data_IF_386287676498
#
_entry.id   IF_386287676498
#
_cell.length_a   1.000
_cell.length_b   1.000
_cell.length_c   1.000
_cell.angle_alpha   90.00
_cell.angle_beta   90.00
_cell.angle_gamma   90.00
#
_symmetry.space_group_name_H-M   'P 1'
#
loop_
_entity.id
_entity.type
_entity.pdbx_description
1 polymer ?
#
# COMPACT_ATOMS: atom_id res chain seq x y z
N UNK A 1 11.41 -101.55 -25.46
CA UNK A 1 10.40 -100.65 -24.09
C UNK A 1 9.65 -99.76 -24.43
N UNK A 2 8.67 -99.56 -23.73
CA UNK A 2 7.67 -99.11 -24.17
C UNK A 2 7.69 -97.22 -23.88
N UNK A 3 7.07 -96.68 -24.51
CA UNK A 3 5.88 -95.60 -23.92
C UNK A 3 5.15 -95.11 -24.36
N UNK A 4 3.96 -94.40 -24.41
CA UNK A 4 2.92 -93.13 -24.23
C UNK A 4 2.70 -92.55 -25.86
N UNK A 5 1.98 -92.64 -26.57
CA UNK A 5 0.79 -91.80 -26.73
C UNK A 5 -0.49 -92.05 -27.28
N UNK A 6 -1.40 -92.77 -26.53
CA UNK A 6 -2.60 -91.48 -26.34
C UNK A 6 -3.49 -91.72 -27.11
N UNK A 7 -4.70 -92.01 -26.90
CA UNK A 7 -6.19 -91.62 -27.27
C UNK A 7 -6.65 -90.62 -28.58
N UNK A 8 -7.18 -90.79 -29.15
CA UNK A 8 -8.31 -90.33 -29.88
C UNK A 8 -9.47 -91.44 -30.05
N UNK A 9 -10.65 -91.81 -29.61
CA UNK A 9 -11.58 -92.68 -30.03
C UNK A 9 -12.22 -91.99 -30.61
N UNK A 10 -13.00 -91.98 -31.99
CA UNK A 10 -13.90 -91.02 -32.39
C UNK A 10 -14.86 -90.81 -31.74
N UNK A 11 -14.98 -90.28 -30.95
CA UNK A 11 -16.40 -90.01 -29.75
C UNK A 11 -17.25 -89.93 -30.81
N UNK A 12 -18.26 -90.38 -29.81
CA UNK A 12 -20.14 -90.68 -30.06
C UNK A 12 -20.50 -89.33 -30.30
N UNK A 13 -20.41 -88.35 -31.68
CA UNK A 13 -21.26 -86.91 -31.89
C UNK A 13 -22.92 -87.66 -31.84
N UNK A 14 -23.55 -87.79 -30.36
CA UNK A 14 -24.91 -88.12 -30.36
C UNK A 14 -25.51 -87.78 -28.90
N UNK A 15 -24.63 -87.06 -28.17
CA UNK A 15 -25.72 -86.19 -26.79
C UNK A 15 -25.53 -84.65 -26.53
N UNK A 16 -26.50 -84.06 -27.19
CA UNK A 16 -26.91 -82.95 -26.91
C UNK A 16 -27.69 -82.49 -25.52
N UNK A 17 -26.52 -82.44 -24.71
CA UNK A 17 -27.06 -82.19 -23.12
C UNK A 17 -28.05 -80.46 -23.49
N UNK A 18 -29.03 -80.75 -23.12
CA UNK A 18 -29.79 -79.31 -22.81
C UNK A 18 -29.18 -78.48 -21.72
N UNK A 19 -28.50 -77.76 -22.64
CA UNK A 19 -27.92 -76.26 -21.01
C UNK A 19 -29.62 -75.76 -20.46
N UNK A 20 -29.74 -75.71 -19.34
CA UNK A 20 -30.91 -74.88 -19.11
C UNK A 20 -30.52 -73.74 -19.61
N UNK A 21 -31.61 -72.99 -19.97
CA UNK A 21 -31.06 -71.75 -20.27
C UNK A 21 -31.36 -70.51 -19.07
N UNK A 22 -30.29 -70.22 -18.62
CA UNK A 22 -30.63 -69.21 -17.62
C UNK A 22 -31.22 -68.15 -17.50
N UNK A 23 -32.42 -67.77 -17.00
CA UNK A 23 -33.46 -66.70 -17.22
C UNK A 23 -32.84 -65.11 -17.43
N UNK A 24 -33.11 -64.39 -18.34
CA UNK A 24 -32.56 -63.89 -19.33
C UNK A 24 -32.11 -62.65 -18.12
N UNK A 25 -30.96 -62.33 -17.85
CA UNK A 25 -30.67 -61.25 -17.35
C UNK A 25 -31.08 -59.89 -17.90
N UNK A 26 -32.04 -59.07 -17.22
CA UNK A 26 -32.47 -58.09 -17.89
C UNK A 26 -31.56 -56.65 -17.19
N UNK A 27 -30.83 -56.62 -17.80
CA UNK A 27 -29.81 -55.37 -17.65
C UNK A 27 -31.07 -54.05 -17.09
N UNK A 28 -30.95 -53.94 -15.93
CA UNK A 28 -31.50 -52.45 -15.62
C UNK A 28 -30.72 -51.58 -16.06
N UNK A 29 -31.57 -50.35 -16.41
CA UNK A 29 -30.93 -49.06 -17.63
C UNK A 29 -30.08 -48.41 -15.76
N UNK A 30 -28.74 -48.30 -16.67
CA UNK A 30 -27.94 -47.65 -15.55
C UNK A 30 -29.16 -45.87 -15.34
N UNK A 31 -29.02 -45.84 -14.40
CA UNK A 31 -29.87 -44.50 -14.03
C UNK A 31 -28.70 -44.08 -13.22
N UNK A 32 -28.37 -42.40 -13.83
CA UNK A 32 -27.28 -41.43 -13.05
C UNK A 32 -27.83 -40.76 -12.53
N UNK A 33 -27.99 -40.60 -10.92
CA UNK A 33 -28.57 -39.66 -10.21
C UNK A 33 -27.71 -38.27 -9.58
N UNK A 34 -28.15 -36.81 -9.58
CA UNK A 34 -27.68 -35.65 -9.59
C UNK A 34 -27.76 -35.87 -8.10
N UNK A 35 -26.56 -35.48 -7.25
CA UNK A 35 -26.14 -35.37 -6.14
C UNK A 35 -26.53 -34.37 -5.20
N UNK A 36 -27.02 -33.12 -5.82
CA UNK A 36 -28.06 -31.91 -5.50
C UNK A 36 -28.96 -32.09 -5.38
N UNK A 37 -29.91 -32.66 -6.55
CA UNK A 37 -31.38 -32.23 -6.65
C UNK A 37 -32.00 -33.42 -7.11
N UNK A 38 -31.62 -34.84 -7.05
CA UNK A 38 -32.41 -35.96 -6.99
C UNK A 38 -33.21 -36.16 -8.83
N UNK A 39 -32.76 -35.41 -9.50
CA UNK A 39 -33.07 -35.82 -10.73
C UNK A 39 -32.00 -36.93 -11.15
N UNK A 40 -32.90 -37.50 -12.21
CA UNK A 40 -32.29 -38.88 -12.76
C UNK A 40 -31.74 -38.97 -14.51
N UNK A 41 -30.96 -38.99 -15.09
CA UNK A 41 -30.36 -39.07 -16.45
C UNK A 41 -30.22 -40.37 -16.28
N UNK A 42 -30.07 -40.59 -17.97
CA UNK A 42 -29.93 -41.88 -18.74
C UNK A 42 -28.60 -41.70 -19.05
N UNK A 43 -27.42 -41.00 -19.39
CA UNK A 43 -26.31 -40.60 -19.40
C UNK A 43 -25.18 -39.76 -18.63
N UNK A 44 -24.03 -40.07 -18.18
CA UNK A 44 -23.09 -39.30 -17.53
C UNK A 44 -22.64 -38.20 -18.15
N UNK A 45 -23.06 -37.51 -19.22
CA UNK A 45 -23.16 -36.40 -20.34
C UNK A 45 -23.95 -35.41 -19.67
N UNK A 46 -25.47 -35.83 -19.97
CA UNK A 46 -26.63 -35.36 -19.58
C UNK A 46 -26.65 -34.89 -18.25
N UNK A 47 -25.95 -35.75 -16.82
CA UNK A 47 -26.02 -35.22 -15.63
C UNK A 47 -24.90 -34.23 -15.26
N UNK A 48 -23.54 -34.70 -15.91
CA UNK A 48 -22.77 -33.31 -16.07
C UNK A 48 -23.22 -32.14 -16.28
N UNK A 49 -23.75 -31.87 -17.88
CA UNK A 49 -24.07 -30.80 -18.26
C UNK A 49 -25.52 -30.19 -17.14
N UNK A 50 -26.42 -31.19 -16.93
CA UNK A 50 -27.19 -30.54 -15.93
C UNK A 50 -26.65 -29.91 -14.70
N UNK A 51 -25.75 -30.48 -14.11
CA UNK A 51 -24.86 -30.19 -12.75
C UNK A 51 -23.99 -28.53 -13.07
N UNK A 52 -23.52 -28.56 -13.99
CA UNK A 52 -23.19 -27.47 -14.23
C UNK A 52 -23.81 -26.36 -14.57
N UNK A 53 -25.36 -26.33 -15.15
CA UNK A 53 -26.11 -25.12 -15.42
C UNK A 53 -27.23 -24.95 -14.28
N UNK A 54 -27.65 -26.16 -13.59
CA UNK A 54 -28.49 -26.23 -12.60
C UNK A 54 -27.91 -25.89 -11.27
N UNK A 55 -26.62 -26.17 -11.00
CA UNK A 55 -25.83 -26.10 -9.56
C UNK A 55 -24.52 -25.08 -10.06
N UNK A 56 -24.62 -24.29 -10.48
CA UNK A 56 -23.48 -23.03 -10.47
C UNK A 56 -22.43 -23.40 -9.11
N UNK A 57 -21.60 -23.32 -9.18
CA UNK A 57 -20.89 -23.28 -7.72
C UNK A 57 -20.46 -21.95 -7.50
N UNK A 58 -21.47 -21.50 -5.91
CA UNK A 58 -20.68 -20.12 -5.77
C UNK A 58 -19.77 -20.33 -4.52
N UNK A 59 -19.02 -19.63 -4.70
CA UNK A 59 -18.06 -18.95 -3.78
C UNK A 59 -18.26 -18.14 -2.81
N UNK A 60 -18.15 -18.59 -1.51
CA UNK A 60 -19.11 -17.59 -0.31
C UNK A 60 -18.06 -16.55 -0.70
N UNK A 61 -18.38 -15.03 -0.36
CA UNK A 61 -18.00 -13.61 -0.45
C UNK A 61 -18.06 -13.06 -0.07
N UNK A 62 -17.32 -12.20 0.76
CA UNK A 62 -17.11 -10.86 1.91
C UNK A 62 -16.54 -10.13 1.42
N UNK A 63 -17.58 -8.80 1.17
CA UNK A 63 -17.27 -7.75 0.69
C UNK A 63 -17.19 -6.71 1.71
N UNK A 64 -16.02 -5.74 1.66
CA UNK A 64 -15.37 -4.48 2.50
C UNK A 64 -15.65 -3.46 1.69
N UNK A 65 -16.28 -2.47 1.57
CA UNK A 65 -16.64 -1.40 0.92
C UNK A 65 -17.02 -1.52 -0.59
N UNK A 66 -17.15 -2.39 -1.02
CA UNK A 66 -17.86 -3.20 -2.46
C UNK A 66 -16.57 -3.45 -2.87
N UNK A 67 -15.55 -4.00 -1.93
CA UNK A 67 -14.20 -4.78 -2.70
C UNK A 67 -14.15 -6.04 -2.04
N UNK A 68 -14.17 -7.22 -2.69
CA UNK A 68 -14.12 -8.30 -2.21
C UNK A 68 -12.39 -9.09 -1.26
N UNK A 69 -12.60 -9.45 -0.62
CA UNK A 69 -11.53 -9.84 0.62
C UNK A 69 -10.86 -10.83 -0.15
N UNK A 70 -9.90 -11.07 -0.25
CA UNK A 70 -9.32 -12.22 -0.89
C UNK A 70 -8.84 -13.25 0.60
N UNK A 71 -8.28 -14.73 0.63
CA UNK A 71 -7.67 -15.47 1.26
C UNK A 71 -6.46 -14.95 2.17
N UNK A 72 -6.23 -14.00 2.40
CA UNK A 72 -5.12 -13.44 3.08
C UNK A 72 -5.46 -12.78 4.42
N UNK A 73 -4.14 -12.44 5.05
CA UNK A 73 -4.62 -11.22 6.66
C UNK A 73 -5.09 -10.06 5.88
N UNK A 74 -6.49 -9.86 5.98
CA UNK A 74 -7.01 -8.40 5.89
C UNK A 74 -6.50 -7.55 7.32
N UNK A 75 -6.13 -6.52 7.63
CA UNK A 75 -5.54 -5.35 8.14
C UNK A 75 -6.69 -4.33 7.54
N UNK A 76 -7.24 -3.47 9.13
CA UNK A 76 -8.23 -2.41 9.23
C UNK A 76 -7.52 -1.78 9.95
N UNK A 77 -7.38 -0.50 9.36
CA UNK A 77 -6.75 0.48 10.16
C UNK A 77 -7.80 1.50 11.01
N UNK A 78 -9.20 2.06 10.27
CA UNK A 78 -10.54 2.61 10.66
C UNK A 78 -11.18 1.74 11.29
N UNK A 79 -12.34 2.75 11.60
CA UNK A 79 -12.91 2.05 12.43
C UNK A 79 -14.17 2.18 11.22
N UNK A 80 -15.16 0.69 11.27
CA UNK A 80 -16.02 0.44 9.90
C UNK A 80 -17.35 0.20 10.74
N UNK A 81 -18.81 0.65 10.19
CA UNK A 81 -19.68 0.51 10.13
C UNK A 81 -20.38 -0.56 10.05
N UNK A 82 -21.55 -1.12 10.00
CA UNK A 82 -21.99 -2.21 9.49
C UNK A 82 -22.55 -2.40 8.50
N UNK A 83 -22.85 -0.90 7.34
CA UNK A 83 -23.13 -0.68 6.35
C UNK A 83 -21.54 -0.66 4.93
N UNK A 84 -20.69 -1.34 6.01
CA UNK A 84 -19.61 -1.28 4.91
C UNK A 84 -19.27 -2.48 4.53
N UNK A 85 -19.82 -3.73 5.10
CA UNK A 85 -19.87 -5.05 4.91
C UNK A 85 -20.91 -5.91 4.20
N UNK A 86 -20.72 -6.40 3.44
CA UNK A 86 -21.86 -7.26 2.25
C UNK A 86 -21.29 -8.51 2.40
N UNK A 87 -21.98 -9.72 2.43
CA UNK A 87 -22.27 -10.96 2.23
C UNK A 87 -22.40 -11.75 1.00
N UNK A 88 -21.99 -12.03 0.27
CA UNK A 88 -22.07 -13.28 -0.98
C UNK A 88 -22.44 -14.41 -0.97
N UNK A 89 -22.97 -14.67 -1.58
CA UNK A 89 -23.96 -16.68 -1.47
C UNK A 89 -23.41 -17.50 -0.44
N UNK A 90 -23.72 -17.15 0.65
CA UNK A 90 -22.99 -17.31 2.24
C UNK A 90 -24.20 -18.27 2.95
N UNK A 91 -24.65 -19.47 3.38
CA UNK A 91 -25.45 -20.23 4.35
C UNK A 91 -25.11 -20.01 5.61
N UNK A 92 -24.06 -20.49 6.57
CA UNK A 92 -23.69 -19.93 7.61
C UNK A 92 -22.26 -19.26 7.97
N UNK A 93 -22.10 -18.66 8.93
CA UNK A 93 -21.23 -18.36 9.40
C UNK A 93 -20.93 -18.36 10.76
N UNK A 94 -19.41 -18.13 10.92
CA UNK A 94 -18.75 -18.93 12.33
C UNK A 94 -17.40 -17.62 12.31
N UNK A 95 -17.36 -17.08 13.66
CA UNK A 95 -16.72 -15.53 13.49
C UNK A 95 -15.77 -16.35 14.85
N UNK A 96 -14.57 -16.69 14.75
CA UNK A 96 -13.87 -17.32 16.30
C UNK A 96 -14.38 -18.51 16.86
N UNK A 97 -15.24 -19.13 16.02
CA UNK A 97 -15.67 -20.40 16.44
C UNK A 97 -17.28 -20.50 16.70
N UNK A 98 -17.72 -19.67 17.13
CA UNK A 98 -18.84 -18.85 17.03
C UNK A 98 -19.77 -18.91 15.92
N UNK A 99 -21.07 -19.64 15.94
CA UNK A 99 -21.88 -18.90 14.80
C UNK A 99 -22.87 -18.33 15.06
N UNK A 100 -22.89 -17.63 14.12
CA UNK A 100 -23.89 -16.44 14.39
C UNK A 100 -24.78 -16.09 12.93
N UNK A 101 -25.50 -14.66 12.98
CA UNK A 101 -26.29 -14.31 12.10
C UNK A 101 -25.34 -13.39 11.48
N UNK A 102 -25.89 -12.89 10.11
CA UNK A 102 -25.18 -11.98 9.35
C UNK A 102 -25.25 -10.08 10.19
N UNK A 103 -26.50 -10.13 10.53
CA UNK A 103 -26.65 -8.89 11.52
C UNK A 103 -25.71 -8.73 12.57
N UNK A 104 -25.60 -9.82 13.08
CA UNK A 104 -24.82 -9.97 14.39
C UNK A 104 -23.32 -10.27 14.14
N UNK A 105 -22.64 -10.53 13.06
CA UNK A 105 -21.51 -10.41 12.29
C UNK A 105 -21.04 -9.17 12.24
N UNK A 106 -21.53 -8.43 11.66
CA UNK A 106 -21.65 -6.82 11.37
C UNK A 106 -21.78 -5.99 12.00
N UNK A 107 -22.34 -6.06 12.72
CA UNK A 107 -22.22 -5.36 14.03
C UNK A 107 -20.74 -5.57 15.15
N UNK A 108 -20.55 -7.25 15.32
CA UNK A 108 -19.56 -7.37 16.09
C UNK A 108 -18.42 -6.68 15.24
N UNK A 109 -18.15 -7.16 14.06
CA UNK A 109 -17.31 -6.35 13.47
C UNK A 109 -17.00 -4.87 13.43
N UNK A 110 -18.15 -4.08 13.76
CA UNK A 110 -18.47 -2.64 14.07
C UNK A 110 -17.68 -2.16 15.24
N UNK A 111 -18.12 -3.44 16.03
CA UNK A 111 -17.28 -2.71 17.50
C UNK A 111 -16.12 -3.17 17.62
N UNK A 112 -15.50 -3.95 17.04
CA UNK A 112 -14.21 -4.09 17.27
C UNK A 112 -13.30 -3.19 16.80
N UNK A 113 -11.99 -2.63 17.71
CA UNK A 113 -10.84 -1.93 17.44
C UNK A 113 -9.39 -2.59 17.55
N UNK A 114 -9.99 -3.28 17.91
CA UNK A 114 -8.15 -4.05 17.90
C UNK A 114 -8.05 -6.07 18.14
N UNK A 115 -7.22 -6.30 17.81
CA UNK A 115 -7.22 -7.97 17.95
C UNK A 115 -7.34 -8.68 16.30
N UNK A 116 -7.06 -10.53 16.64
CA UNK A 116 -7.45 -10.80 15.37
C UNK A 116 -8.67 -11.56 15.05
N UNK A 117 -8.94 -11.64 14.22
CA UNK A 117 -10.24 -12.73 13.96
C UNK A 117 -10.34 -13.52 13.12
N UNK A 118 -10.94 -14.75 13.12
CA UNK A 118 -11.09 -15.76 12.31
C UNK A 118 -12.41 -15.88 11.68
N UNK A 119 -12.72 -15.62 10.67
CA UNK A 119 -14.40 -15.44 9.93
C UNK A 119 -13.80 -16.72 8.79
N UNK A 120 -15.10 -17.83 8.97
CA UNK A 120 -15.64 -18.68 8.35
C UNK A 120 -16.67 -18.46 7.82
N UNK A 121 -16.74 -18.80 6.15
CA UNK A 121 -17.91 -18.17 5.56
C UNK A 121 -18.56 -19.57 4.77
N UNK A 122 -19.40 -20.39 4.66
CA UNK A 122 -19.96 -21.45 3.93
C UNK A 122 -21.29 -21.43 3.65
N UNK A 123 -21.30 -22.17 2.77
CA UNK A 123 -22.45 -22.82 1.80
C UNK A 123 -22.39 -24.24 1.01
N UNK A 124 -23.35 -24.74 0.62
CA UNK A 124 -23.54 -26.03 0.43
C UNK A 124 -22.47 -26.63 -0.68
N UNK A 125 -21.09 -25.93 -1.10
CA UNK A 125 -20.51 -25.65 -2.30
C UNK A 125 -19.11 -25.54 -1.61
N UNK A 126 -19.18 -24.72 -0.87
CA UNK A 126 -17.63 -24.32 -0.38
C UNK A 126 -17.53 -24.12 1.06
N UNK A 127 -16.10 -23.57 1.16
CA UNK A 127 -15.79 -23.01 2.71
C UNK A 127 -14.63 -21.94 2.35
N UNK A 128 -14.64 -20.94 3.38
CA UNK A 128 -13.79 -19.75 2.62
C UNK A 128 -13.63 -18.86 4.12
N UNK A 129 -12.73 -19.03 3.97
CA UNK A 129 -11.86 -18.44 5.71
C UNK A 129 -10.85 -17.30 5.54
N UNK A 130 -11.30 -16.17 5.91
CA UNK A 130 -10.85 -14.88 5.83
C UNK A 130 -10.59 -14.64 7.54
N UNK A 131 -9.39 -14.22 6.97
CA UNK A 131 -8.31 -13.61 8.52
C UNK A 131 -8.31 -12.04 8.68
N UNK A 132 -9.05 -11.37 9.77
CA UNK A 132 -9.06 -9.80 9.58
C UNK A 132 -8.53 -9.61 11.19
N UNK A 133 -7.91 -8.74 11.00
CA UNK A 133 -6.75 -7.98 12.14
C UNK A 133 -7.08 -6.12 11.72
N UNK A 134 -7.88 -6.13 13.15
CA UNK A 134 -7.87 -4.45 13.84
C UNK A 134 -7.00 -4.55 14.34
N UNK A 135 -6.32 -3.34 13.99
CA UNK A 135 -5.41 -1.91 14.44
C UNK A 135 -5.80 -0.34 14.57
N UNK A 136 -7.39 -0.17 14.90
CA UNK A 136 -7.28 1.16 14.88
C UNK A 136 -6.91 1.80 16.30
N UNK A 137 -6.12 2.43 15.44
CA UNK A 137 -5.34 3.29 17.35
C UNK A 137 -6.39 3.91 17.78
N UNK A 138 -6.21 4.29 19.15
CA UNK A 138 -7.66 5.08 20.06
C UNK A 138 -6.78 6.49 20.03
N UNK A 139 -7.35 7.73 19.65
CA UNK A 139 -7.63 9.24 19.43
C UNK A 139 -7.05 9.78 20.42
N UNK A 140 -6.97 9.34 21.71
CA UNK A 140 -6.48 9.67 22.74
C UNK A 140 -4.96 9.17 22.95
N UNK A 141 -4.20 8.17 22.53
CA UNK A 141 -3.00 7.58 22.38
C UNK A 141 -2.23 8.47 21.23
N UNK A 142 -3.22 8.87 20.27
CA UNK A 142 -2.11 9.67 19.19
C UNK A 142 -2.23 11.28 19.73
N UNK A 143 -3.22 11.67 20.17
CA UNK A 143 -2.79 12.90 20.68
C UNK A 143 -1.76 13.37 21.97
N UNK A 144 -1.40 11.92 22.91
CA UNK A 144 -0.50 11.86 23.83
C UNK A 144 0.91 11.83 23.62
N UNK A 145 1.04 10.78 22.31
CA UNK A 145 2.48 10.60 21.08
C UNK A 145 2.72 12.38 20.63
N UNK A 146 1.74 13.38 19.89
CA UNK A 146 1.93 13.89 19.64
C UNK A 146 2.55 15.22 20.75
N UNK A 147 2.23 15.27 21.75
CA UNK A 147 2.14 16.11 23.71
C UNK A 147 3.30 16.09 23.45
N UNK A 148 3.83 14.50 23.61
CA UNK A 148 5.15 14.03 24.43
C UNK A 148 6.05 14.80 23.17
N UNK A 149 5.49 13.99 21.57
CA UNK A 149 6.51 14.85 20.98
C UNK A 149 7.20 16.44 20.64
N UNK A 150 5.93 17.46 21.04
CA UNK A 150 5.92 18.56 21.20
C UNK A 150 6.93 18.95 22.59
N UNK A 151 6.92 18.63 23.33
CA UNK A 151 7.42 18.27 24.76
C UNK A 151 9.30 18.27 24.26
N UNK A 152 9.85 17.12 23.21
CA UNK A 152 11.42 16.94 23.26
C UNK A 152 11.49 17.41 22.15
N UNK A 153 10.94 17.80 21.28
CA UNK A 153 11.30 18.48 19.98
C UNK A 153 11.08 20.09 19.57
N UNK A 154 11.31 20.72 20.72
CA UNK A 154 11.13 21.82 20.54
C UNK A 154 11.93 22.97 19.62
N UNK A 155 12.96 22.62 20.15
CA UNK A 155 14.63 23.39 19.09
C UNK A 155 15.22 23.02 18.36
N UNK A 156 14.35 21.84 17.28
CA UNK A 156 15.09 21.10 16.06
C UNK A 156 16.02 20.32 16.27
N UNK A 157 16.59 20.28 17.38
CA UNK A 157 18.02 19.72 17.83
C UNK A 157 17.77 18.24 17.69
N UNK A 158 18.35 17.75 16.76
CA UNK A 158 17.76 16.08 16.35
C UNK A 158 18.90 15.48 17.40
N UNK A 159 19.39 14.22 18.44
CA UNK A 159 20.40 13.67 18.30
C UNK A 159 19.75 12.21 18.94
N UNK A 160 20.25 11.12 18.64
CA UNK A 160 19.73 9.36 18.68
C UNK A 160 18.83 9.06 20.33
N UNK A 161 19.53 9.81 21.27
CA UNK A 161 19.35 9.69 22.20
C UNK A 161 17.77 10.48 22.70
N UNK A 162 17.68 11.39 21.96
CA UNK A 162 15.96 12.21 22.21
C UNK A 162 15.15 11.61 21.45
N UNK A 163 15.59 10.33 20.27
CA UNK A 163 14.87 9.42 19.96
C UNK A 163 14.27 8.47 20.64
N UNK A 164 15.80 7.90 21.18
CA UNK A 164 15.43 6.87 22.44
C UNK A 164 14.76 7.23 23.51
N UNK A 165 14.73 8.34 24.39
CA UNK A 165 13.79 9.17 25.07
C UNK A 165 12.43 9.41 24.78
N UNK A 166 12.00 9.36 23.48
CA UNK A 166 10.61 9.57 22.64
C UNK A 166 10.12 8.00 22.93
N UNK A 167 10.74 7.56 22.22
CA UNK A 167 10.69 5.44 21.95
C UNK A 167 10.00 5.12 23.65
N UNK A 168 10.73 5.61 24.51
CA UNK A 168 10.57 4.51 25.80
C UNK A 168 9.50 5.75 26.30
N UNK A 169 9.12 7.05 26.06
CA UNK A 169 7.79 7.71 27.01
C UNK A 169 6.63 7.54 26.20
N UNK A 170 7.09 6.68 24.93
CA UNK A 170 5.76 6.27 24.42
C UNK A 170 5.34 4.90 24.48
N UNK A 171 6.02 4.20 24.79
CA UNK A 171 5.98 2.50 25.10
C UNK A 171 4.99 2.07 25.65
N UNK A 172 3.94 3.18 26.70
CA UNK A 172 2.82 2.55 27.30
C UNK A 172 1.99 3.00 26.11
N UNK A 173 1.75 3.41 24.96
CA UNK A 173 0.76 3.78 24.13
C UNK A 173 0.48 2.31 23.20
N UNK A 174 0.18 1.56 23.55
CA UNK A 174 -0.42 0.02 22.60
C UNK A 174 -0.54 0.16 21.42
N UNK A 175 -1.76 0.81 20.97
CA UNK A 175 -2.60 1.46 20.01
C UNK A 175 -2.09 2.07 19.23
N UNK A 176 -1.09 3.02 19.67
CA UNK A 176 0.03 3.57 18.89
C UNK A 176 1.13 3.56 18.03
N UNK A 177 1.44 2.00 18.43
CA UNK A 177 2.56 1.21 17.98
C UNK A 177 2.92 1.62 16.70
N UNK A 178 2.52 1.30 16.18
CA UNK A 178 2.55 1.48 14.08
C UNK A 178 2.95 2.86 14.09
N UNK A 179 2.14 3.95 14.86
CA UNK A 179 2.39 5.81 14.63
C UNK A 179 3.91 6.00 15.13
N UNK A 180 4.12 5.34 16.51
CA UNK A 180 5.39 5.93 17.18
C UNK A 180 6.59 5.17 16.24
N UNK A 181 6.24 4.08 15.29
CA UNK A 181 7.42 3.16 14.61
C UNK A 181 7.54 4.32 13.76
N UNK A 182 6.90 4.63 12.93
CA UNK A 182 6.39 5.71 11.54
C UNK A 182 7.17 7.07 11.94
N UNK A 183 6.87 6.96 13.05
CA UNK A 183 7.38 9.06 13.64
C UNK A 183 9.21 8.63 13.86
N UNK A 184 9.58 7.54 14.88
CA UNK A 184 10.45 7.06 14.60
C UNK A 184 11.77 6.77 13.70
N UNK A 185 11.11 5.92 12.55
CA UNK A 185 11.59 5.73 11.53
C UNK A 185 11.83 7.09 10.85
N UNK A 186 10.90 8.35 10.63
CA UNK A 186 11.25 9.56 9.88
C UNK A 186 12.70 9.99 10.22
N UNK A 187 12.20 10.21 11.69
CA UNK A 187 13.86 11.31 12.49
C UNK A 187 14.95 10.47 12.41
N UNK A 188 14.78 9.05 12.45
CA UNK A 188 16.41 8.25 12.07
C UNK A 188 16.99 8.30 10.74
N UNK A 189 14.95 9.02 9.67
CA UNK A 189 15.79 8.88 8.09
C UNK A 189 16.73 10.37 8.24
N UNK A 190 15.49 11.17 8.86
CA UNK A 190 16.22 12.73 8.85
C UNK A 190 17.44 12.95 9.52
N UNK A 191 18.43 12.56 10.49
CA UNK A 191 19.51 12.32 11.27
C UNK A 191 20.19 11.42 10.12
N UNK A 192 20.10 10.11 9.41
CA UNK A 192 20.74 9.46 8.25
C UNK A 192 21.01 10.54 7.01
N UNK A 193 20.27 11.52 6.77
CA UNK A 193 20.04 12.13 5.62
C UNK A 193 20.98 13.20 6.11
N UNK A 194 20.99 13.95 7.27
CA UNK A 194 22.01 15.36 7.69
C UNK A 194 23.39 14.71 8.25
N UNK A 195 23.35 13.34 8.39
CA UNK A 195 24.40 12.93 9.11
C UNK A 195 25.18 13.79 10.08
N UNK A 196 23.93 13.56 11.44
CA UNK A 196 24.01 14.56 12.67
C UNK A 196 23.83 13.91 13.45
N UNK A 197 24.42 14.21 15.14
CA UNK A 197 23.73 13.52 16.05
C UNK A 197 23.93 12.28 16.53
N UNK A 198 25.58 12.16 16.32
CA UNK A 198 26.55 10.84 16.11
C UNK A 198 25.79 9.63 15.42
N UNK A 199 24.73 9.95 14.73
CA UNK A 199 24.19 8.96 14.07
C UNK A 199 25.31 7.38 13.72
N UNK A 200 26.00 6.46 13.82
CA UNK A 200 26.18 5.26 12.90
C UNK A 200 25.64 5.07 12.14
N UNK A 201 24.21 5.31 11.35
CA UNK A 201 23.48 5.33 10.15
C UNK A 201 24.32 6.25 8.89
N UNK A 202 24.01 5.31 8.05
CA UNK A 202 24.94 5.54 6.63
C UNK A 202 23.79 6.28 6.06
N UNK A 203 24.25 7.40 5.12
CA UNK A 203 23.21 8.16 4.45
C UNK A 203 22.93 7.66 3.24
N UNK A 204 22.82 6.36 2.62
CA UNK A 204 22.36 5.50 2.27
C UNK A 204 20.63 5.37 2.60
N UNK A 205 21.12 4.84 4.02
CA UNK A 205 19.96 4.23 4.32
C UNK A 205 18.53 5.34 4.48
N UNK A 206 18.91 6.26 4.89
CA UNK A 206 17.58 7.29 4.56
C UNK A 206 16.65 6.85 3.82
N UNK A 207 16.80 6.92 2.48
CA UNK A 207 15.93 6.06 1.83
C UNK A 207 14.95 5.69 2.45
N UNK A 208 15.35 3.92 3.17
CA UNK A 208 14.80 2.88 3.28
C UNK A 208 14.08 3.21 4.73
N UNK A 209 14.42 4.06 5.26
CA UNK A 209 13.87 4.67 6.53
C UNK A 209 12.23 5.57 6.51
N UNK A 210 12.35 6.52 5.17
CA UNK A 210 11.79 6.89 4.83
C UNK A 210 10.59 6.13 4.16
N UNK A 211 11.02 5.11 3.40
CA UNK A 211 9.45 4.52 2.84
C UNK A 211 9.00 3.40 3.96
N UNK A 212 9.99 3.37 5.20
CA UNK A 212 9.25 2.52 6.05
C UNK A 212 8.43 3.57 6.95
N UNK A 213 8.90 4.77 7.35
CA UNK A 213 7.90 5.64 7.97
C UNK A 213 6.73 5.95 6.90
N UNK A 214 7.14 6.10 5.34
CA UNK A 214 5.25 6.32 4.53
C UNK A 214 4.68 5.13 4.96
N UNK A 215 4.78 4.04 5.10
CA UNK A 215 4.08 2.87 4.97
C UNK A 215 3.63 2.94 6.06
N UNK A 216 4.27 2.96 7.70
CA UNK A 216 3.67 3.11 8.68
C UNK A 216 2.67 4.45 9.08
N UNK A 217 2.55 5.13 8.57
CA UNK A 217 1.85 6.39 8.74
C UNK A 217 0.57 6.64 7.87
N UNK A 218 0.78 5.54 6.88
CA UNK A 218 0.04 5.95 5.75
C UNK A 218 -1.66 5.72 5.73
N UNK A 219 -1.67 4.88 7.28
CA UNK A 219 -3.46 4.59 7.51
C UNK A 219 -3.62 6.07 9.03
N UNK A 220 -2.82 6.61 9.32
CA UNK A 220 -2.97 7.83 10.44
C UNK A 220 -2.88 9.01 9.58
N UNK A 221 -4.51 9.19 9.78
CA UNK A 221 -5.13 10.57 9.70
C UNK A 221 -4.71 11.76 10.57
N UNK A 222 -3.71 12.19 10.70
CA UNK A 222 -3.20 13.06 12.18
C UNK A 222 -2.41 14.01 11.03
N UNK A 223 -2.81 15.38 11.08
CA UNK A 223 -1.82 16.88 11.34
C UNK A 223 -0.23 16.11 10.99
N UNK A 224 -0.15 16.42 12.02
CA UNK A 224 1.46 15.71 12.19
C UNK A 224 2.19 14.60 11.12
N UNK A 225 1.29 13.39 11.05
CA UNK A 225 1.77 12.13 10.51
C UNK A 225 1.46 13.11 8.80
N UNK A 226 0.40 13.65 8.49
CA UNK A 226 0.43 13.89 7.08
C UNK A 226 1.53 14.87 6.62
N UNK A 227 1.67 15.91 7.39
CA UNK A 227 3.26 16.78 7.21
C UNK A 227 4.01 15.59 6.80
N UNK A 228 4.64 14.87 7.90
CA UNK A 228 5.52 14.10 7.52
C UNK A 228 5.61 13.10 6.15
N UNK A 229 4.43 12.52 6.27
CA UNK A 229 4.39 12.16 5.00
C UNK A 229 4.84 13.10 3.65
N UNK A 230 3.92 14.90 3.91
CA UNK A 230 4.46 15.69 2.80
C UNK A 230 6.08 16.03 2.75
N UNK A 231 7.50 15.59 3.64
CA UNK A 231 8.47 16.27 4.23
C UNK A 231 9.25 15.33 3.28
N UNK A 232 8.56 13.53 3.79
CA UNK A 232 9.55 12.37 2.79
C UNK A 232 8.85 12.71 1.59
N UNK A 233 7.61 12.65 1.27
CA UNK A 233 7.51 12.82 -0.29
C UNK A 233 8.68 13.90 -1.31
N UNK A 234 8.39 15.29 -0.31
CA UNK A 234 9.39 16.41 -0.83
C UNK A 234 10.74 16.00 -1.24
N UNK A 235 11.42 15.51 0.21
CA UNK A 235 12.33 15.15 -0.19
C UNK A 235 12.88 13.59 -0.78
N UNK A 236 11.91 12.57 -1.31
CA UNK A 236 11.97 11.68 -2.34
C UNK A 236 11.81 12.03 -3.92
N UNK A 237 11.56 13.47 -4.05
CA UNK A 237 10.97 14.15 -5.47
C UNK A 237 9.66 13.51 -5.93
N UNK A 238 8.66 12.85 -4.78
CA UNK A 238 7.77 12.32 -4.84
C UNK A 238 6.44 13.79 -4.98
N UNK A 239 6.06 14.28 -5.78
CA UNK A 239 5.41 14.93 -6.15
C UNK A 239 3.91 14.92 -6.65
N UNK A 240 2.86 13.32 -6.48
CA UNK A 240 2.14 12.84 -7.08
C UNK A 240 0.97 13.37 -6.21
N UNK A 241 0.97 13.62 -4.87
CA UNK A 241 0.35 14.27 -3.83
C UNK A 241 0.60 15.29 -3.73
N UNK A 242 0.79 16.57 -3.99
CA UNK A 242 0.40 18.15 -3.82
C UNK A 242 -0.92 18.14 -2.98
N UNK A 243 -1.28 17.66 -2.88
CA UNK A 243 -2.57 17.64 -2.30
C UNK A 243 -2.26 18.33 -0.41
N UNK A 244 -3.35 20.09 -0.33
CA UNK A 244 -2.97 20.59 0.59
C UNK A 244 -2.63 20.02 2.10
N UNK A 245 -1.59 20.81 2.56
CA UNK A 245 -0.60 20.49 3.79
C UNK A 245 -1.75 21.56 4.44
N UNK A 246 -2.56 21.89 5.13
CA UNK A 246 -2.98 23.12 6.09
C UNK A 246 -1.96 23.19 6.99
N UNK A 247 -1.16 22.60 7.57
CA UNK A 247 -0.38 22.52 8.41
C UNK A 247 0.90 23.13 8.31
N UNK A 248 1.90 22.67 6.83
CA UNK A 248 2.73 23.12 6.70
C UNK A 248 2.63 23.95 5.08
N UNK A 249 2.04 25.18 5.17
CA UNK A 249 1.99 26.07 4.28
C UNK A 249 2.83 26.29 3.31
N UNK A 250 3.97 26.57 3.71
CA UNK A 250 5.43 26.87 2.92
C UNK A 250 5.76 25.97 2.05
N UNK A 251 5.81 24.31 2.91
CA UNK A 251 5.83 23.27 2.29
C UNK A 251 5.17 22.91 1.51
N UNK A 252 3.57 23.01 1.60
CA UNK A 252 2.39 23.19 0.26
C UNK A 252 2.92 23.96 -0.91
N UNK A 253 3.25 25.20 -0.82
CA UNK A 253 4.05 26.02 -1.92
C UNK A 253 4.66 25.65 -2.65
N UNK A 254 5.82 25.09 -2.17
CA UNK A 254 6.95 24.43 -2.61
C UNK A 254 6.71 23.10 -3.03
N UNK A 255 6.03 22.35 -2.75
CA UNK A 255 5.57 21.29 -3.39
C UNK A 255 5.17 21.05 -5.09
N UNK A 256 3.73 22.31 -4.90
CA UNK A 256 3.20 22.79 -6.10
C UNK A 256 3.98 23.30 -6.68
N UNK A 257 4.72 24.21 -6.77
CA UNK A 257 5.59 24.63 -7.43
C UNK A 257 6.75 23.94 -8.13
N UNK A 258 7.18 22.85 -7.96
CA UNK A 258 7.86 21.86 -8.35
C UNK A 258 7.03 20.41 -8.99
N UNK A 259 5.82 20.16 -8.34
CA UNK A 259 4.82 19.36 -9.32
C UNK A 259 4.64 20.28 -11.10
N UNK A 260 4.45 21.64 -10.80
CA UNK A 260 3.86 22.43 -12.18
C UNK A 260 4.76 22.66 -12.72
N UNK A 261 6.43 22.72 -12.14
CA UNK A 261 8.02 22.64 -12.97
C UNK A 261 8.01 20.65 -13.35
N UNK A 262 7.66 19.51 -12.51
CA UNK A 262 7.58 18.14 -13.05
C UNK A 262 6.33 17.49 -13.88
N UNK A 263 5.74 18.96 -14.60
CA UNK A 263 4.75 19.03 -15.02
C UNK A 263 3.50 18.09 -14.88
N UNK A 264 3.22 17.87 -13.32
CA UNK A 264 2.01 17.35 -13.05
C UNK A 264 1.57 18.59 -12.85
N UNK A 265 -0.26 17.91 -12.95
CA UNK A 265 -1.17 19.10 -13.03
C UNK A 265 -1.47 19.38 -11.12
N UNK A 266 -0.84 20.36 -10.53
CA UNK A 266 -1.20 20.45 -8.84
C UNK A 266 -2.74 21.13 -9.45
N UNK A 267 -3.47 20.08 -8.72
CA UNK A 267 -4.96 21.03 -8.46
C UNK A 267 -4.71 22.27 -7.25
N UNK A 268 -5.20 23.31 -7.80
CA UNK A 268 -4.83 24.26 -7.18
C UNK A 268 -5.10 24.73 -6.15
N UNK A 269 -4.43 24.67 -5.17
CA UNK A 269 -4.63 25.18 -3.37
C UNK A 269 -4.68 26.45 -3.06
N UNK A 270 -5.75 26.57 -2.56
CA UNK A 270 -6.08 27.82 -2.21
C UNK A 270 -5.87 27.30 -0.60
N UNK A 271 -4.85 28.13 -0.08
CA UNK A 271 -4.35 27.62 1.74
C UNK A 271 -5.10 28.59 2.38
N UNK A 272 -5.77 28.93 3.24
CA UNK A 272 -6.13 29.69 4.54
C UNK A 272 -5.05 29.56 5.15
N UNK A 273 -4.25 29.93 5.82
CA UNK A 273 -3.27 30.16 6.44
C UNK A 273 -3.81 29.65 8.03
N UNK A 274 -3.57 28.55 8.48
CA UNK A 274 -4.03 27.92 9.58
C UNK A 274 -2.58 28.03 10.14
N UNK A 275 -2.31 28.29 11.82
CA UNK A 275 -1.46 28.39 12.31
C UNK A 275 -0.24 27.08 12.41
N UNK A 276 0.90 27.59 11.71
CA UNK A 276 1.73 26.27 11.81
C UNK A 276 1.72 25.68 12.51
N UNK A 277 1.56 24.60 12.68
CA UNK A 277 1.81 23.39 13.63
C UNK A 277 3.12 23.03 14.10
N UNK A 278 3.58 22.72 15.30
CA UNK A 278 5.09 22.25 15.65
C UNK A 278 6.11 22.12 14.81
N UNK A 279 7.00 22.99 14.68
CA UNK A 279 8.38 23.02 13.89
C UNK A 279 8.73 21.23 13.88
N UNK A 280 8.61 20.45 12.88
CA UNK A 280 9.18 18.94 12.78
C UNK A 280 10.64 19.16 12.58
N UNK A 281 11.30 18.29 12.69
CA UNK A 281 12.61 18.06 12.29
C UNK A 281 12.79 18.22 11.16
N UNK A 282 13.40 18.83 9.90
CA UNK A 282 13.31 19.05 8.83
C UNK A 282 15.06 18.74 8.55
N UNK A 283 15.50 18.23 7.53
CA UNK A 283 16.67 18.10 7.47
C UNK A 283 17.20 19.51 6.67
N UNK A 284 18.56 19.99 7.00
CA UNK A 284 18.85 21.01 6.14
C UNK A 284 18.79 20.97 4.57
N UNK A 285 19.19 20.06 4.21
CA UNK A 285 18.64 20.62 2.35
C UNK A 285 17.09 20.92 1.92
N UNK A 286 16.15 20.43 2.88
CA UNK A 286 14.74 20.60 2.60
C UNK A 286 14.49 22.14 3.44
N UNK A 287 15.46 22.40 4.29
CA UNK A 287 14.91 23.42 5.07
C UNK A 287 15.40 24.93 4.53
N UNK A 288 16.61 24.49 3.98
CA UNK A 288 17.70 25.78 3.07
C UNK A 288 16.69 26.05 1.25
N UNK A 289 16.00 24.81 0.87
CA UNK A 289 15.28 24.97 -0.17
C UNK A 289 13.91 25.73 -0.08
N UNK A 290 13.29 25.33 1.14
CA UNK A 290 12.01 26.13 1.85
C UNK A 290 12.21 27.72 2.14
N UNK A 291 13.14 27.69 2.88
CA UNK A 291 13.93 29.32 2.79
C UNK A 291 14.50 30.21 1.44
N UNK A 292 15.10 29.55 0.83
CA UNK A 292 14.78 29.99 -0.92
C UNK A 292 13.76 30.34 -1.44
N UNK A 293 13.18 29.44 -1.32
CA UNK A 293 11.47 29.67 -1.61
C UNK A 293 10.72 30.56 -1.03
N UNK A 294 11.00 30.77 -0.41
CA UNK A 294 10.74 31.97 0.72
C UNK A 294 11.19 33.55 0.51
N UNK A 295 12.27 33.83 -0.64
CA UNK A 295 13.06 34.94 -0.69
C UNK A 295 12.13 35.57 -2.03
N UNK A 296 12.07 37.30 -1.48
CA UNK A 296 11.43 38.33 -2.27
C UNK A 296 12.40 37.73 -3.26
N UNK A 297 12.04 38.45 -4.89
CA UNK A 297 12.70 38.54 -6.06
C UNK A 297 13.96 39.12 -6.15
N UNK A 298 13.38 40.51 -5.22
CA UNK A 298 14.94 41.18 -5.29
C UNK A 298 16.24 40.67 -4.46
N UNK A 299 16.03 39.77 -3.74
CA UNK A 299 17.05 39.00 -3.29
C UNK A 299 17.46 37.58 -4.17
N UNK A 300 16.62 36.92 -5.23
CA UNK A 300 16.90 35.94 -6.01
C UNK A 300 18.22 36.20 -6.43
N UNK A 301 18.72 37.28 -6.89
CA UNK A 301 19.94 37.05 -8.11
C UNK A 301 21.18 37.24 -7.00
N UNK A 302 21.26 37.42 -5.33
CA UNK A 302 22.37 37.26 -4.58
C UNK A 302 22.32 35.69 -3.90
N UNK A 303 21.17 34.93 -4.05
CA UNK A 303 21.40 33.72 -3.66
C UNK A 303 21.51 32.51 -4.86
N UNK A 304 21.74 33.41 -6.00
CA UNK A 304 22.09 31.74 -7.14
C UNK A 304 23.54 31.82 -7.19
N UNK A 305 24.45 32.18 -6.85
CA UNK A 305 25.36 31.54 -6.14
C UNK A 305 25.69 30.80 -5.26
N UNK A 306 24.70 31.11 -4.00
CA UNK A 306 24.64 29.73 -3.05
C UNK A 306 23.88 28.50 -3.99
N UNK A 307 23.41 28.93 -4.50
CA UNK A 307 22.25 27.61 -5.39
C UNK A 307 23.53 26.82 -6.07
N UNK A 308 24.06 27.47 -6.45
CA UNK A 308 25.23 26.75 -7.67
C UNK A 308 26.22 25.81 -6.88
N UNK A 309 26.80 26.57 -5.78
CA UNK A 309 27.59 25.87 -4.21
C UNK A 309 27.10 24.82 -3.78
N UNK A 310 25.20 24.55 -3.76
CA UNK A 310 24.54 23.37 -2.89
C UNK A 310 24.72 22.70 -3.69
N UNK A 311 24.69 22.97 -5.71
CA UNK A 311 24.27 22.12 -6.74
C UNK A 311 25.68 21.31 -6.99
N UNK A 312 26.58 22.08 -6.46
CA UNK A 312 28.08 21.53 -6.59
C UNK A 312 28.58 20.52 -5.10
N UNK A 313 27.63 20.83 -4.41
CA UNK A 313 27.98 20.01 -2.64
C UNK A 313 27.88 18.61 -2.86
N UNK A 314 28.96 17.46 -2.71
CA UNK A 314 28.46 16.23 -2.04
C UNK A 314 27.92 15.79 -0.78
N UNK A 315 27.79 16.83 -0.21
CA UNK A 315 26.84 16.81 1.14
C UNK A 315 25.03 16.34 0.46
N UNK A 316 25.07 17.23 -0.34
CA UNK A 316 23.43 16.79 -0.78
C UNK A 316 22.89 15.74 -1.56
N UNK A 317 21.84 15.42 -1.44
CA UNK A 317 21.52 13.99 -1.96
C UNK A 317 21.06 14.58 -3.92
N UNK A 318 21.09 13.66 -4.61
CA UNK A 318 20.77 13.94 -5.91
C UNK A 318 19.22 14.74 -5.92
N UNK A 319 18.10 14.18 -5.38
CA UNK A 319 16.82 14.83 -5.51
C UNK A 319 17.02 16.11 -4.93
N UNK A 320 17.64 16.31 -3.90
CA UNK A 320 17.99 17.83 -3.59
C UNK A 320 18.73 18.81 -4.34
N UNK A 321 20.05 18.23 -5.15
CA UNK A 321 20.74 18.94 -6.01
C UNK A 321 19.71 18.84 -7.41
N UNK A 322 18.40 18.22 -8.03
CA UNK A 322 17.61 18.53 -9.02
C UNK A 322 16.93 19.42 -8.60
N UNK A 323 16.39 19.55 -7.54
CA UNK A 323 15.14 20.42 -7.36
C UNK A 323 16.11 22.04 -7.11
N UNK A 324 17.09 22.25 -6.43
CA UNK A 324 18.32 23.48 -6.64
C UNK A 324 18.32 23.66 -7.76
N UNK A 325 18.93 23.01 -8.61
CA UNK A 325 19.35 23.83 -10.04
C UNK A 325 17.70 23.98 -10.73
N UNK A 326 16.84 22.95 -10.82
CA UNK A 326 15.77 23.78 -11.64
C UNK A 326 15.23 24.83 -10.55
N UNK A 327 15.36 25.12 -9.71
CA UNK A 327 15.23 26.78 -8.97
C UNK A 327 16.00 27.80 -9.59
N UNK A 328 17.49 27.24 -9.33
CA UNK A 328 18.57 28.10 -10.22
C UNK A 328 18.34 28.37 -11.65
N UNK A 329 17.41 27.43 -12.45
CA UNK A 329 17.10 27.86 -13.53
C UNK A 329 16.10 28.48 -14.04
N UNK A 330 14.89 28.65 -13.01
CA UNK A 330 14.02 29.48 -13.09
C UNK A 330 14.50 31.25 -13.05
N UNK A 331 14.87 31.40 -11.45
CA UNK A 331 15.92 32.46 -11.04
C UNK A 331 16.93 32.96 -12.18
N UNK A 332 17.88 31.96 -12.91
CA UNK A 332 18.78 32.50 -13.06
C UNK A 332 18.48 32.80 -14.78
N UNK A 333 17.03 32.69 -15.76
CA UNK A 333 16.65 33.04 -16.86
C UNK A 333 16.25 34.39 -16.59
N UNK A 334 15.97 35.11 -15.80
CA UNK A 334 15.96 36.14 -15.43
C UNK A 334 17.02 37.14 -14.96
N UNK A 335 18.06 36.12 -14.44
CA UNK A 335 19.31 37.42 -14.14
C UNK A 335 20.60 37.25 -14.47
N UNK A 336 20.73 35.71 -15.03
CA UNK A 336 22.28 35.86 -15.64
C UNK A 336 22.02 35.56 -17.28
N UNK A 337 23.34 36.14 -17.76
CA UNK A 337 23.33 35.54 -19.00
C UNK A 337 22.66 34.15 -19.54
N UNK A 338 22.48 34.13 -21.05
CA UNK A 338 21.65 33.35 -21.31
C UNK A 338 22.21 32.05 -21.63
N UNK A 339 23.51 31.76 -22.00
CA UNK A 339 24.67 31.03 -21.68
C UNK A 339 24.84 29.60 -20.66
N UNK A 340 24.51 30.41 -19.64
CA UNK A 340 24.12 29.76 -18.59
C UNK A 340 23.32 28.74 -18.24
N UNK A 341 21.73 29.64 -18.01
CA UNK A 341 20.91 28.76 -17.95
C UNK A 341 20.53 27.68 -19.11
N UNK A 342 21.26 27.85 -20.17
CA UNK A 342 20.87 27.19 -21.33
C UNK A 342 21.95 25.84 -21.24
N UNK A 343 23.23 26.02 -20.32
CA UNK A 343 23.95 25.33 -19.66
C UNK A 343 23.55 24.15 -18.36
N UNK A 344 22.63 24.61 -17.62
CA UNK A 344 21.91 23.79 -16.45
C UNK A 344 20.81 23.47 -17.25
N UNK A 345 20.00 23.60 -17.63
CA UNK A 345 18.76 23.06 -18.63
C UNK A 345 19.33 21.95 -19.32
N UNK A 346 20.24 21.64 -19.93
CA UNK A 346 21.00 20.66 -20.73
C UNK A 346 21.49 19.69 -19.28
N UNK A 347 21.83 20.05 -18.24
CA UNK A 347 22.37 18.97 -17.61
C UNK A 347 21.15 18.39 -16.83
N UNK A 348 19.85 19.13 -16.69
CA UNK A 348 18.75 18.16 -16.08
C UNK A 348 17.75 17.81 -17.40
N UNK A 349 18.31 17.42 -18.67
CA UNK A 349 18.02 16.89 -20.02
C UNK A 349 17.72 15.40 -19.23
N UNK A 350 18.53 14.90 -18.34
CA UNK A 350 18.81 13.55 -17.92
C UNK A 350 18.14 13.20 -16.46
N UNK A 351 17.80 14.45 -15.93
CA UNK A 351 16.93 14.14 -14.83
C UNK A 351 15.45 13.16 -15.07
N UNK A 352 15.22 12.29 -14.55
CA UNK A 352 13.63 10.96 -14.37
C UNK A 352 12.61 12.16 -14.37
N UNK A 353 12.69 13.16 -13.38
CA UNK A 353 11.56 13.99 -13.32
C UNK A 353 11.15 15.66 -13.71
N UNK A 354 12.52 15.98 -14.38
CA UNK A 354 12.39 17.19 -14.44
C UNK A 354 12.95 17.70 -15.89
N UNK A 355 13.11 16.21 -16.86
CA UNK A 355 13.48 16.97 -18.11
C UNK A 355 12.79 17.54 -18.96
N UNK A 356 11.48 17.26 -18.62
CA UNK A 356 10.14 18.07 -19.42
C UNK A 356 10.16 19.40 -19.16
N UNK A 357 10.40 19.69 -18.29
CA UNK A 357 11.04 21.05 -17.44
C UNK A 357 11.79 21.82 -18.41
N UNK A 358 13.53 21.27 -18.14
CA UNK A 358 14.25 21.46 -19.04
C UNK A 358 14.02 21.71 -20.60
N UNK A 359 13.24 21.25 -21.69
CA UNK A 359 13.24 20.86 -23.06
C UNK A 359 12.23 22.15 -22.89
N UNK A 360 11.21 22.13 -22.37
CA UNK A 360 10.31 23.82 -22.11
C UNK A 360 11.39 25.13 -22.30
N UNK A 361 12.47 24.81 -21.24
CA UNK A 361 12.55 26.20 -21.06
C UNK A 361 14.09 26.41 -22.11
N UNK A 362 14.42 25.39 -22.66
CA UNK A 362 15.63 25.46 -23.92
C UNK A 362 14.60 25.68 -25.21
N UNK A 363 14.02 25.48 -25.16
CA UNK A 363 12.56 26.01 -26.16
C UNK A 363 12.14 28.04 -26.32
N UNK A 364 12.12 28.19 -24.61
CA UNK A 364 11.84 29.23 -24.54
C UNK A 364 13.10 29.85 -24.74
N UNK A 365 14.17 29.38 -24.91
CA UNK A 365 15.61 30.52 -25.09
C UNK A 365 15.97 30.19 -26.46
N UNK A 366 15.41 29.54 -26.90
CA UNK A 366 15.81 29.40 -28.77
C UNK A 366 14.48 29.71 -29.15
N UNK A 367 14.36 31.22 -29.89
CA UNK A 367 13.69 32.28 -30.39
C UNK A 367 13.68 31.80 -31.99
#
# INVERSE_FOLDING_TARGET
MAWYLSFIDPGNAGGSVRIPESPPVVLQPIVYECPRCSARFDSVQARREHFFAAHPYRKPELLLRGQPLGNGVTTIHAPLQAADWLLGSCEWIVLNGQAMTADALFQTLAECRQGFHVLELGNQDATERFELRFCIPELAELQRLEDVFATLFIDNALNVDDIRRFAEACTSLKTASEYLEGVCQYLYGVLAKDQRGDTQLDHAQYKERFNRALEALRHVDRPMARTMRGIINFSLNSFAQAASQPDAPALAVAATRFAGWAGRSAKGCVVAPQKAQARLPIDHATDRILSWMALPEKRQAQALDDLQQAIASPLWTAEDRAKVAVLWLEWGSACRSPDEPRRMARRLLNDAIFAGYAERMLERMNP
#
